data_IF_210191760167
#
_entry.id   IF_210191760167
#
_cell.length_a   1.000
_cell.length_b   1.000
_cell.length_c   1.000
_cell.angle_alpha   90.00
_cell.angle_beta   90.00
_cell.angle_gamma   90.00
#
_symmetry.space_group_name_H-M   'P 1'
#
loop_
_entity.id
_entity.type
_entity.pdbx_description
1 polymer ?
#
# COMPACT_ATOMS: atom_id res chain seq x y z
N UNK A 1 9.04 -31.47 -8.18
CA UNK A 1 9.63 -29.99 -7.95
C UNK A 1 8.94 -29.02 -8.19
N UNK A 2 8.96 -28.14 -6.70
CA UNK A 2 7.83 -26.96 -7.34
C UNK A 2 8.86 -25.99 -7.96
N UNK A 3 7.93 -25.34 -8.36
CA UNK A 3 8.06 -24.38 -9.80
C UNK A 3 8.65 -23.05 -8.91
N UNK A 4 9.73 -22.66 -9.17
CA UNK A 4 10.66 -21.95 -8.65
C UNK A 4 10.53 -20.20 -9.44
N UNK A 5 9.55 -19.86 -10.65
CA UNK A 5 9.11 -19.40 -11.06
C UNK A 5 8.39 -18.32 -10.30
N UNK A 6 8.46 -17.36 -9.97
CA UNK A 6 7.93 -16.09 -9.56
C UNK A 6 6.73 -15.63 -10.50
N UNK A 7 5.61 -15.60 -9.54
CA UNK A 7 4.48 -14.89 -10.69
C UNK A 7 4.49 -13.24 -10.42
N UNK A 8 3.94 -12.48 -11.34
CA UNK A 8 3.93 -10.94 -10.80
C UNK A 8 2.28 -10.46 -10.25
N UNK A 9 1.87 -10.40 -9.36
CA UNK A 9 0.95 -10.51 -8.89
C UNK A 9 0.10 -9.10 -8.51
N UNK A 10 0.91 -7.90 -8.97
CA UNK A 10 0.96 -6.99 -9.23
C UNK A 10 1.58 -5.88 -10.01
N UNK A 11 1.04 -4.58 -10.46
CA UNK A 11 1.78 -4.21 -11.49
C UNK A 11 1.92 -4.63 -12.79
N UNK A 12 3.26 -4.73 -13.01
CA UNK A 12 3.79 -5.32 -14.74
C UNK A 12 3.82 -4.85 -15.66
N UNK A 13 3.16 -3.67 -15.49
CA UNK A 13 3.05 -2.62 -16.83
C UNK A 13 3.92 -1.71 -17.03
N UNK A 14 4.87 -1.86 -16.31
CA UNK A 14 6.11 -0.51 -16.42
C UNK A 14 5.59 0.23 -15.47
N UNK A 15 6.75 1.25 -15.51
CA UNK A 15 6.35 2.44 -14.74
C UNK A 15 5.63 3.45 -14.53
N UNK A 16 4.16 3.62 -14.31
CA UNK A 16 3.19 4.90 -14.17
C UNK A 16 2.43 5.09 -13.08
N UNK A 17 1.17 5.98 -13.15
CA UNK A 17 0.56 6.06 -12.54
C UNK A 17 -0.87 5.30 -12.64
N UNK A 18 -1.14 4.60 -14.15
CA UNK A 18 -2.46 3.84 -13.59
C UNK A 18 -2.51 3.17 -12.81
N UNK A 19 -4.16 2.25 -13.15
CA UNK A 19 -4.00 1.61 -11.72
C UNK A 19 -3.26 0.25 -11.87
N UNK A 20 -3.20 -0.03 -13.51
CA UNK A 20 -2.34 -1.29 -13.48
C UNK A 20 -0.79 -1.14 -13.35
N UNK A 21 -0.29 0.23 -12.74
CA UNK A 21 0.81 0.04 -13.04
C UNK A 21 1.53 0.79 -11.52
N UNK A 22 2.88 0.85 -11.07
CA UNK A 22 2.94 1.16 -9.93
C UNK A 22 4.45 2.12 -10.19
N UNK A 23 5.02 2.75 -9.22
CA UNK A 23 6.28 3.48 -9.64
C UNK A 23 6.46 3.48 -8.26
N UNK A 24 8.11 3.26 -8.20
CA UNK A 24 8.98 2.70 -6.93
C UNK A 24 8.50 2.22 -5.84
N UNK A 25 7.48 1.01 -6.08
CA UNK A 25 6.76 0.57 -4.50
C UNK A 25 7.88 0.32 -3.66
N UNK A 26 7.82 0.43 -2.11
CA UNK A 26 8.70 0.40 -1.21
C UNK A 26 8.42 -0.49 0.04
N UNK A 27 7.07 -0.95 -0.10
CA UNK A 27 6.71 -1.81 0.97
C UNK A 27 5.44 -2.71 0.92
N UNK A 28 4.81 -3.43 1.05
CA UNK A 28 3.78 -4.57 0.82
C UNK A 28 3.47 -5.08 2.27
N UNK A 29 2.10 -5.24 2.60
CA UNK A 29 1.47 -5.73 3.73
C UNK A 29 0.38 -6.49 3.14
N UNK A 30 0.13 -7.71 3.37
CA UNK A 30 -1.11 -8.13 3.50
C UNK A 30 -2.41 -8.40 4.42
N UNK A 31 -3.57 -8.21 4.19
CA UNK A 31 -4.68 -8.26 4.56
C UNK A 31 -5.39 -9.51 4.46
N UNK A 32 -5.31 -10.18 5.05
CA UNK A 32 -6.06 -11.37 5.25
C UNK A 32 -7.45 -11.67 5.04
N UNK A 33 -7.92 -10.98 5.55
CA UNK A 33 -9.62 -10.94 5.26
C UNK A 33 -10.03 -10.38 3.93
N UNK A 34 -9.37 -10.16 3.23
CA UNK A 34 -10.13 -9.59 1.75
C UNK A 34 -8.51 -10.36 1.08
N UNK A 35 -7.94 -11.14 1.53
CA UNK A 35 -6.64 -11.80 0.56
C UNK A 35 -6.80 -10.75 -0.68
N UNK A 36 -5.83 -9.50 -0.02
CA UNK A 36 -5.05 -8.19 -1.36
C UNK A 36 -3.72 -8.20 -0.65
N UNK A 37 -3.02 -7.59 -0.76
CA UNK A 37 -1.70 -6.97 -1.17
C UNK A 37 -1.97 -5.81 -1.29
N UNK A 38 -1.88 -4.82 -0.16
CA UNK A 38 -1.30 -3.27 0.59
C UNK A 38 -0.30 -3.09 -0.30
N UNK A 39 -0.09 -2.06 -1.45
CA UNK A 39 1.40 -1.85 -1.61
C UNK A 39 1.65 -0.21 -1.41
N UNK A 40 2.63 -0.08 -1.04
CA UNK A 40 2.87 1.56 -0.81
C UNK A 40 3.73 1.99 -2.18
N UNK A 41 3.31 2.98 -2.90
CA UNK A 41 3.32 3.08 -4.09
C UNK A 41 3.99 4.53 -4.09
N UNK A 42 5.08 4.91 -3.84
CA UNK A 42 5.96 6.28 -3.10
C UNK A 42 5.74 7.30 -3.99
N UNK A 43 6.31 6.71 -5.25
CA UNK A 43 6.71 7.72 -6.31
C UNK A 43 5.05 8.72 -7.07
N UNK A 44 3.98 7.68 -7.16
CA UNK A 44 2.72 7.85 -7.14
C UNK A 44 2.21 8.38 -6.15
N UNK A 45 2.57 8.67 -4.81
CA UNK A 45 1.86 8.94 -3.59
C UNK A 45 0.50 8.87 -3.01
N UNK A 46 0.71 7.33 -3.32
CA UNK A 46 -0.58 6.78 -3.09
C UNK A 46 -0.36 4.99 -1.87
N UNK A 47 -0.92 4.79 -1.89
CA UNK A 47 -1.11 3.59 -1.22
C UNK A 47 -2.40 2.54 -2.28
N UNK A 48 -2.14 1.73 -2.06
CA UNK A 48 -2.91 0.64 -3.76
C UNK A 48 -3.04 -1.03 -2.82
N UNK A 49 -4.40 -0.94 -2.71
CA UNK A 49 -5.19 -2.64 -2.76
C UNK A 49 -4.91 -3.66 -4.11
N UNK A 50 -4.35 -4.42 -3.77
CA UNK A 50 -4.49 -5.64 -4.90
C UNK A 50 -5.04 -6.90 -4.66
N UNK A 51 -5.66 -7.15 -5.52
CA UNK A 51 -6.50 -9.14 -5.00
C UNK A 51 -5.72 -9.72 -5.51
N UNK A 52 -5.30 -10.67 -4.63
CA UNK A 52 -4.29 -11.78 -4.93
C UNK A 52 -5.36 -13.25 -5.89
N UNK A 53 -6.72 -12.58 -5.85
CA UNK A 53 -7.41 -13.51 -6.56
C UNK A 53 -7.22 -13.58 -8.03
N UNK A 54 -7.49 -14.71 -8.53
CA UNK A 54 -7.27 -14.80 -10.07
C UNK A 54 -8.61 -13.90 -11.20
N UNK A 55 -7.83 -13.05 -11.93
CA UNK A 55 -8.26 -12.60 -12.88
C UNK A 55 -7.98 -10.78 -12.83
N UNK A 56 -7.55 -10.37 -11.74
CA UNK A 56 -7.12 -9.01 -11.30
C UNK A 56 -5.86 -8.17 -11.72
N UNK A 57 -6.41 -7.39 -12.63
CA UNK A 57 -5.28 -6.69 -13.23
C UNK A 57 -5.07 -5.29 -13.27
N UNK A 58 -5.89 -4.99 -11.89
CA UNK A 58 -5.63 -3.38 -11.45
C UNK A 58 -5.82 -3.52 -10.23
N UNK A 59 -4.97 -2.28 -9.51
CA UNK A 59 -4.92 -2.18 -7.95
C UNK A 59 -6.37 -0.95 -8.01
N UNK A 60 -6.56 -0.79 -6.92
CA UNK A 60 -7.74 0.16 -6.11
C UNK A 60 -6.77 0.94 -4.90
N UNK A 61 -7.19 2.21 -5.12
CA UNK A 61 -6.75 3.46 -4.28
C UNK A 61 -7.66 3.12 -3.31
N UNK A 62 -6.55 3.12 -2.05
CA UNK A 62 -6.78 3.24 -0.66
C UNK A 62 -6.82 4.59 0.04
N UNK A 63 -5.13 4.82 -0.46
CA UNK A 63 -4.92 6.28 0.42
C UNK A 63 -4.75 7.32 -0.53
N UNK A 64 -4.78 7.91 -1.34
CA UNK A 64 -3.89 9.24 -2.18
C UNK A 64 -3.09 10.47 -1.36
N UNK A 65 -2.45 10.95 -2.08
CA UNK A 65 -1.29 11.93 -1.27
C UNK A 65 -0.45 11.61 0.00
N UNK A 66 -0.22 10.65 -0.02
CA UNK A 66 1.18 10.51 0.81
C UNK A 66 2.48 9.92 0.57
N UNK A 67 3.28 9.97 1.16
CA UNK A 67 4.41 9.79 1.00
C UNK A 67 4.67 9.01 1.66
N UNK A 68 4.42 7.51 1.59
CA UNK A 68 4.68 6.38 1.77
C UNK A 68 5.53 5.26 1.91
N UNK A 69 6.24 5.21 2.79
CA UNK A 69 7.62 4.04 2.80
C UNK A 69 7.41 2.82 3.41
N UNK A 70 6.82 2.92 4.72
CA UNK A 70 6.94 1.39 5.26
C UNK A 70 5.02 1.28 5.89
N UNK A 71 4.55 -0.10 5.71
CA UNK A 71 3.49 -0.26 5.93
C UNK A 71 3.44 -1.45 7.01
N UNK A 72 2.13 -1.48 7.92
CA UNK A 72 2.04 -2.18 9.11
C UNK A 72 0.78 -2.74 9.37
N UNK A 73 -0.14 -3.82 9.39
CA UNK A 73 -1.75 -4.05 9.65
C UNK A 73 -1.88 -5.00 10.71
N UNK A 74 -2.15 -4.41 11.56
CA UNK A 74 -2.56 -5.50 12.68
C UNK A 74 -4.27 -6.01 12.27
N UNK A 75 -3.85 -6.94 13.33
CA UNK A 75 -5.24 -7.81 13.57
C UNK A 75 -7.00 -7.22 13.40
N UNK A 76 -7.16 -5.88 13.84
CA UNK A 76 -8.24 -4.95 13.48
C UNK A 76 -8.35 -4.58 12.53
N UNK A 77 -7.79 -4.73 11.19
CA UNK A 77 -7.16 -3.99 10.07
C UNK A 77 -7.23 -2.69 10.15
N UNK A 78 -6.56 -2.00 11.44
CA UNK A 78 -5.50 -0.34 11.05
C UNK A 78 -4.97 -0.96 10.68
N UNK A 79 -4.52 0.14 9.30
CA UNK A 79 -2.71 0.52 8.22
C UNK A 79 -2.12 1.50 8.97
N UNK A 80 -1.16 0.86 9.54
CA UNK A 80 -0.46 2.25 10.16
C UNK A 80 0.86 2.23 8.60
N UNK A 81 1.28 3.42 8.24
CA UNK A 81 1.74 3.89 7.26
C UNK A 81 2.51 5.37 7.61
N UNK A 82 4.41 5.15 7.65
CA UNK A 82 5.37 5.76 7.52
C UNK A 82 5.06 7.07 6.59
N UNK A 83 4.79 8.11 6.98
CA UNK A 83 4.19 9.58 5.80
C UNK A 83 6.12 10.08 6.22
N UNK A 84 6.52 9.74 5.02
CA UNK A 84 8.12 10.56 5.14
C UNK A 84 7.91 12.34 4.79
N UNK A 85 7.14 12.17 4.14
CA UNK A 85 6.37 13.66 3.88
C UNK A 85 6.48 14.29 4.90
N UNK A 86 5.95 13.83 6.22
CA UNK A 86 5.17 14.97 7.06
C UNK A 86 5.75 13.51 8.18
N UNK A 87 7.05 13.26 8.06
CA UNK A 87 7.20 12.84 9.10
C UNK A 87 7.02 12.26 10.32
N UNK A 88 6.00 11.62 10.08
CA UNK A 88 4.64 10.85 11.29
C UNK A 88 4.67 9.62 10.41
N UNK A 89 3.44 8.84 11.42
CA UNK A 89 3.34 7.67 11.37
C UNK A 89 1.63 7.64 11.38
N UNK A 90 0.99 7.70 10.55
CA UNK A 90 -0.49 7.53 11.10
C UNK A 90 -1.03 6.58 10.66
N UNK A 91 -2.11 6.37 11.48
CA UNK A 91 -3.32 4.93 11.36
C UNK A 91 -4.38 5.00 10.64
N UNK A 92 -4.93 3.84 9.88
CA UNK A 92 -6.20 4.32 9.18
C UNK A 92 -6.95 2.95 9.23
N UNK A 93 -8.39 2.67 9.35
CA UNK A 93 -8.93 1.82 9.26
C UNK A 93 -9.34 1.60 7.80
N UNK A 94 -9.02 0.51 7.30
CA UNK A 94 -9.06 0.23 5.58
C UNK A 94 -10.55 0.80 5.75
N UNK A 95 -10.71 1.87 4.89
CA UNK A 95 -12.18 2.62 3.99
C UNK A 95 -12.24 3.67 4.33
N UNK A 96 -11.32 4.44 5.72
CA UNK A 96 -11.30 5.62 5.80
C UNK A 96 -10.56 6.42 4.83
N UNK A 97 -11.08 7.78 4.84
CA UNK A 97 -10.08 8.70 4.12
C UNK A 97 -9.00 9.32 4.80
N UNK A 98 -9.33 9.43 6.60
CA UNK A 98 -8.83 10.74 6.95
C UNK A 98 -8.16 9.46 8.48
N UNK A 99 -6.71 9.49 8.08
CA UNK A 99 -5.81 8.78 9.19
C UNK A 99 -5.46 9.63 10.42
N UNK A 100 -5.47 8.98 11.62
CA UNK A 100 -5.07 9.71 12.67
C UNK A 100 -3.70 9.46 13.47
N UNK A 101 -2.76 10.22 13.99
CA UNK A 101 -1.33 10.86 13.98
C UNK A 101 -1.32 9.59 14.51
N UNK A 102 -0.09 8.70 14.83
CA UNK A 102 0.09 7.69 16.06
C UNK A 102 1.16 8.26 16.67
N UNK A 103 2.15 8.61 15.91
CA UNK A 103 3.78 8.87 16.21
C UNK A 103 4.12 9.74 15.58
N UNK A 104 5.49 10.98 16.03
CA UNK A 104 5.53 11.98 15.13
C UNK A 104 5.34 13.24 14.76
N UNK A 105 5.34 13.78 13.69
CA UNK A 105 4.77 14.99 13.32
C UNK A 105 4.84 16.59 14.11
N UNK A 106 5.59 16.52 15.37
CA UNK A 106 5.78 17.34 16.61
C UNK A 106 7.69 18.02 15.88
N UNK A 107 8.23 17.76 14.95
CA UNK A 107 9.27 18.48 14.32
C UNK A 107 9.03 19.96 13.80
N UNK A 108 9.94 20.98 14.62
CA UNK A 108 10.13 22.13 14.33
C UNK A 108 10.28 22.48 12.82
#
# INVERSE_FOLDING_TARGET
MGDTNGEVVAGGHGKGNRLNQLNHPTDVSIDKETDSLIICDLENRRVVRWSRRSGTNRGEILIGNIGCRALAMDDQRYLYISDIEKREVRRYQIGDKNGTIVAGGNGK
#
